data_IF_248541893271
#
_entry.id   IF_248541893271
#
_cell.length_a   1.000
_cell.length_b   1.000
_cell.length_c   1.000
_cell.angle_alpha   90.00
_cell.angle_beta   90.00
_cell.angle_gamma   90.00
#
_symmetry.space_group_name_H-M   'P 1'
#
loop_
_entity.id
_entity.type
_entity.pdbx_description
1 polymer ?
#
# COMPACT_ATOMS: atom_id res chain seq x y z
N UNK A 1 7.32 39.48 4.69
CA UNK A 1 6.75 38.70 5.78
C UNK A 1 6.04 37.58 4.41
N UNK A 2 6.75 36.77 4.25
CA UNK A 2 5.95 35.65 3.36
C UNK A 2 5.08 35.04 3.93
N UNK A 3 4.10 35.16 3.85
CA UNK A 3 2.72 34.35 4.27
C UNK A 3 2.70 33.17 3.57
N UNK A 4 3.55 32.01 4.01
CA UNK A 4 2.70 30.72 2.88
C UNK A 4 1.77 30.50 3.39
N UNK A 5 0.89 30.57 2.64
CA UNK A 5 -1.10 29.80 3.11
C UNK A 5 -0.69 28.24 3.02
N UNK A 6 -0.73 27.63 3.84
CA UNK A 6 -0.60 25.97 3.61
C UNK A 6 -2.36 25.85 2.84
N UNK A 7 -2.73 25.62 1.81
CA UNK A 7 -3.36 25.64 1.14
C UNK A 7 -4.00 24.21 1.76
N UNK A 8 -5.48 24.30 2.34
CA UNK A 8 -5.83 23.08 3.16
C UNK A 8 -6.52 22.02 1.53
N UNK A 9 -5.65 21.17 2.10
CA UNK A 9 -5.34 20.44 0.58
C UNK A 9 -7.03 19.19 0.81
N UNK A 10 -8.20 20.19 -0.17
CA UNK A 10 -9.42 19.80 -0.23
C UNK A 10 -9.44 18.26 -1.03
N UNK A 11 -9.87 17.00 -1.06
CA UNK A 11 -9.64 16.70 -1.93
C UNK A 11 -11.14 16.26 -2.77
N UNK A 12 -10.72 16.31 -3.86
CA UNK A 12 -12.12 16.46 -4.71
C UNK A 12 -12.93 15.31 -5.15
N UNK A 13 -12.04 14.24 -5.21
CA UNK A 13 -12.00 12.85 -5.63
C UNK A 13 -10.58 11.62 -5.16
N UNK A 14 -11.82 10.46 -5.17
CA UNK A 14 -10.38 9.51 -5.08
C UNK A 14 -9.35 9.14 -5.84
N UNK A 15 -9.55 10.09 -7.18
CA UNK A 15 -8.20 9.70 -8.19
C UNK A 15 -7.44 10.97 -7.22
N UNK A 16 -7.72 11.94 -7.15
CA UNK A 16 -6.51 12.95 -7.04
C UNK A 16 -5.79 13.06 -5.57
N UNK A 17 -6.54 12.20 -4.52
CA UNK A 17 -6.07 11.30 -3.92
C UNK A 17 -4.96 10.47 -4.09
N UNK A 18 -5.26 9.42 -4.93
CA UNK A 18 -4.60 8.23 -5.78
C UNK A 18 -2.69 8.58 -6.08
N UNK A 19 -3.47 9.87 -7.35
CA UNK A 19 -2.41 10.36 -7.86
C UNK A 19 -1.46 11.13 -6.87
N UNK A 20 -1.65 11.50 -5.40
CA UNK A 20 -1.17 12.16 -5.10
C UNK A 20 -0.37 11.39 -3.64
N UNK A 21 -0.95 10.08 -3.65
CA UNK A 21 -0.19 9.08 -2.82
C UNK A 21 0.45 7.73 -3.73
N UNK A 22 0.49 7.95 -4.95
CA UNK A 22 1.08 7.23 -6.03
C UNK A 22 2.54 7.45 -5.78
N UNK A 23 3.43 8.19 -5.29
CA UNK A 23 4.87 8.31 -5.36
C UNK A 23 5.16 7.34 -4.23
N UNK A 24 4.06 7.37 -2.96
CA UNK A 24 4.55 6.45 -2.17
C UNK A 24 4.06 4.88 -2.24
N UNK A 25 3.55 4.83 -2.83
CA UNK A 25 2.77 3.63 -3.21
C UNK A 25 3.90 2.72 -3.95
N UNK A 26 4.37 3.53 -5.22
CA UNK A 26 5.59 3.17 -6.07
C UNK A 26 6.62 2.31 -5.22
N UNK A 27 7.23 3.76 -4.40
CA UNK A 27 8.39 3.17 -3.58
C UNK A 27 8.16 1.93 -2.59
N UNK A 28 7.02 1.90 -2.34
CA UNK A 28 6.47 0.55 -1.19
C UNK A 28 7.16 -0.57 -2.22
N UNK A 29 5.82 -0.61 -3.63
CA UNK A 29 6.06 -1.54 -4.09
C UNK A 29 7.19 -2.27 -4.72
N UNK A 30 7.91 -0.74 -4.93
CA UNK A 30 9.65 -1.18 -5.32
C UNK A 30 10.61 -1.63 -4.15
N UNK A 31 10.14 -1.51 -3.12
CA UNK A 31 11.20 -2.03 -1.71
C UNK A 31 10.53 -3.27 -1.40
N UNK A 32 9.21 -4.08 -1.49
CA UNK A 32 8.89 -5.27 -1.76
C UNK A 32 9.04 -5.85 -2.91
N UNK A 33 9.61 -5.35 -4.05
CA UNK A 33 10.03 -6.41 -5.55
C UNK A 33 11.93 -6.61 -5.35
N UNK A 34 12.25 -5.68 -4.27
CA UNK A 34 13.58 -5.60 -3.64
C UNK A 34 13.76 -6.79 -2.63
N UNK A 35 12.54 -7.06 -2.05
CA UNK A 35 12.48 -8.42 -1.57
C UNK A 35 12.46 -9.44 -1.42
N UNK A 36 11.76 -9.57 -3.11
CA UNK A 36 11.19 -10.86 -3.71
C UNK A 36 10.24 -10.85 -4.24
N UNK A 37 9.32 -9.76 -3.58
CA UNK A 37 8.25 -9.94 -3.77
C UNK A 37 7.57 -9.30 -5.03
N UNK A 38 7.83 -9.69 -6.40
CA UNK A 38 7.76 -9.12 -7.58
C UNK A 38 6.48 -8.76 -8.24
N UNK A 39 5.52 -9.87 -7.65
CA UNK A 39 3.81 -9.94 -8.17
C UNK A 39 2.95 -8.98 -7.79
N UNK A 40 3.60 -8.20 -6.43
CA UNK A 40 2.81 -7.17 -5.47
C UNK A 40 2.55 -5.76 -6.43
N UNK A 41 1.40 -5.24 -6.82
CA UNK A 41 1.40 -3.84 -7.87
C UNK A 41 1.02 -2.87 -6.61
N UNK A 42 0.88 -1.92 -7.22
CA UNK A 42 0.86 -0.44 -6.27
C UNK A 42 -1.10 -0.19 -6.09
N UNK A 43 -1.34 -0.95 -6.98
CA UNK A 43 -3.31 -1.53 -6.46
C UNK A 43 -3.40 -2.35 -5.37
N UNK A 44 -2.38 -3.44 -5.24
CA UNK A 44 -2.79 -4.12 -4.06
C UNK A 44 -2.54 -3.41 -2.85
N UNK A 45 -1.51 -2.77 -2.92
CA UNK A 45 -1.18 -2.16 -1.65
C UNK A 45 -1.98 -0.73 -1.45
N UNK A 46 -2.70 -0.13 -2.32
CA UNK A 46 -4.06 0.60 -1.94
C UNK A 46 -5.03 -0.09 -1.52
N UNK A 47 -5.52 -1.27 -2.38
CA UNK A 47 -6.76 -2.00 -1.80
C UNK A 47 -6.81 -2.50 -0.62
N UNK A 48 -5.63 -3.35 -0.07
CA UNK A 48 -5.20 -3.70 1.41
C UNK A 48 -5.81 -2.71 2.33
N UNK A 49 -4.89 -1.37 1.89
CA UNK A 49 -4.54 -0.13 3.11
C UNK A 49 -6.35 -0.03 3.18
N UNK A 50 -6.88 0.54 2.09
CA UNK A 50 -8.41 1.23 1.98
C UNK A 50 -9.37 0.34 2.94
N UNK A 51 -9.42 -1.24 2.42
CA UNK A 51 -10.13 -2.20 3.03
C UNK A 51 -10.03 -2.52 4.07
N UNK A 52 -8.56 -2.36 4.84
CA UNK A 52 -8.52 -2.80 5.78
C UNK A 52 -8.11 -1.88 7.20
N UNK A 53 -7.60 -0.65 6.97
CA UNK A 53 -7.17 0.47 7.49
C UNK A 53 -8.15 1.77 7.46
N UNK A 54 -8.12 2.21 6.60
CA UNK A 54 -9.05 3.66 6.11
C UNK A 54 -10.42 3.17 6.31
N UNK A 55 -11.25 2.53 5.41
CA UNK A 55 -12.65 1.97 5.99
C UNK A 55 -12.85 2.45 7.26
N UNK A 56 -12.14 2.51 8.02
CA UNK A 56 -12.61 2.59 9.56
C UNK A 56 -12.20 3.74 10.08
N UNK A 57 -11.32 4.86 9.43
CA UNK A 57 -10.78 5.99 9.86
C UNK A 57 -11.62 7.44 8.93
N UNK A 58 -12.12 8.14 10.14
CA UNK A 58 -12.48 9.42 9.34
C UNK A 58 -11.62 10.02 9.61
N UNK A 59 -11.26 11.72 8.53
CA UNK A 59 -10.58 12.99 8.67
C UNK A 59 -9.36 12.24 8.68
N UNK A 60 -8.67 11.33 8.28
CA UNK A 60 -7.28 10.97 7.62
C UNK A 60 -6.40 12.24 6.33
N UNK A 61 -5.61 12.51 6.82
CA UNK A 61 -4.65 13.57 6.60
C UNK A 61 -4.00 12.49 5.39
N UNK A 62 -3.36 13.49 4.73
CA UNK A 62 -2.26 13.24 3.74
C UNK A 62 -0.99 12.00 3.68
N UNK A 63 -0.46 13.27 5.40
CA UNK A 63 0.80 12.78 5.98
C UNK A 63 0.93 11.23 6.61
N UNK A 64 0.11 11.14 7.09
CA UNK A 64 -0.89 9.73 7.66
C UNK A 64 -1.19 8.60 6.52
N UNK A 65 -1.59 9.04 5.69
CA UNK A 65 -1.85 8.20 4.43
C UNK A 65 -0.85 8.04 3.91
N UNK A 66 0.45 8.78 3.88
CA UNK A 66 1.85 8.67 3.40
C UNK A 66 2.26 7.59 4.24
N UNK A 67 2.54 8.06 5.18
CA UNK A 67 3.45 7.59 6.92
C UNK A 67 2.86 6.12 6.81
N UNK A 68 0.99 5.57 6.70
CA UNK A 68 0.70 4.26 6.42
C UNK A 68 1.59 3.34 5.16
N UNK A 69 1.93 4.09 4.38
CA UNK A 69 2.01 3.65 3.11
C UNK A 69 3.86 2.80 3.63
N UNK A 70 4.19 3.77 3.91
CA UNK A 70 5.30 3.76 4.39
C UNK A 70 5.79 2.62 5.70
N UNK A 71 5.19 2.61 6.35
CA UNK A 71 5.60 1.89 7.65
C UNK A 71 4.35 0.61 7.27
N UNK A 72 3.79 0.73 6.38
CA UNK A 72 2.86 -1.09 6.52
C UNK A 72 3.46 -1.76 6.85
N UNK A 73 3.61 -2.81 7.41
CA UNK A 73 3.86 -3.96 7.83
C UNK A 73 4.27 -5.53 6.58
N UNK A 74 4.98 -5.83 5.71
CA UNK A 74 5.08 -6.78 4.52
C UNK A 74 4.31 -7.75 4.44
N UNK A 75 4.18 -8.26 6.03
CA UNK A 75 3.52 -9.56 6.08
C UNK A 75 1.88 -9.68 6.03
N UNK A 76 1.32 -7.94 6.53
CA UNK A 76 -0.30 -7.99 6.23
C UNK A 76 -0.38 -7.82 4.48
N UNK A 77 0.43 -6.76 4.23
CA UNK A 77 0.55 -6.80 2.72
C UNK A 77 0.07 -8.35 1.94
N UNK A 78 1.43 -9.21 2.66
CA UNK A 78 1.46 -10.52 1.57
C UNK A 78 0.32 -11.53 1.87
N UNK A 79 -0.26 -11.21 3.41
CA UNK A 79 -1.46 -12.27 3.68
C UNK A 79 -2.32 -11.61 3.12
N UNK A 80 -2.71 -10.62 2.81
CA UNK A 80 -4.07 -9.87 1.93
C UNK A 80 -4.10 -10.51 0.33
N UNK A 81 -2.93 -10.01 -0.19
CA UNK A 81 -2.87 -10.70 -1.55
C UNK A 81 -2.88 -12.27 -1.81
N UNK A 82 -2.03 -13.17 -0.89
CA UNK A 82 -2.18 -14.44 -0.56
C UNK A 82 -3.88 -14.81 -0.53
N UNK A 83 -4.59 -13.82 0.61
CA UNK A 83 -5.84 -14.38 0.64
C UNK A 83 -7.08 -13.85 -0.56
N UNK A 84 -6.54 -12.87 -1.23
CA UNK A 84 -6.84 -12.12 -2.61
C UNK A 84 -6.58 -13.39 -3.90
N UNK A 85 -5.73 -13.55 -3.83
CA UNK A 85 -5.26 -14.85 -5.16
C UNK A 85 -5.49 -16.57 -4.38
N UNK A 86 -5.91 -16.89 -3.42
CA UNK A 86 -6.08 -18.14 -3.29
C UNK A 86 -8.09 -18.07 -3.59
N UNK A 87 -8.72 -17.07 -3.46
CA UNK A 87 -10.30 -16.66 -3.74
C UNK A 87 -10.50 -16.93 -4.62
N UNK A 88 -9.37 -16.18 -5.50
CA UNK A 88 -9.60 -16.33 -7.02
C UNK A 88 -8.91 -17.30 -7.85
N UNK A 89 -8.14 -18.82 -7.34
CA UNK A 89 -7.70 -19.67 -7.47
C UNK A 89 -7.77 -20.71 -6.33
N UNK A 90 -8.58 -21.55 -6.42
CA UNK A 90 -8.65 -23.03 -5.95
C UNK A 90 -7.17 -23.60 -6.21
N UNK A 91 -5.94 -23.28 -6.30
CA UNK A 91 -5.30 -24.11 -6.90
C UNK A 91 -3.94 -22.65 -6.81
N UNK A 92 -2.81 -23.39 -6.09
CA UNK A 92 -1.64 -22.85 -5.98
C UNK A 92 -0.94 -22.58 -5.03
N UNK A 93 -0.56 -23.44 -4.66
CA UNK A 93 0.47 -23.78 -3.11
C UNK A 93 1.48 -23.29 -3.21
N UNK A 94 2.84 -23.23 -4.24
CA UNK A 94 3.59 -23.32 -4.46
C UNK A 94 4.96 -21.84 -4.42
N UNK A 95 3.54 -20.92 -4.22
CA UNK A 95 4.75 -19.32 -4.88
C UNK A 95 5.29 -18.64 -3.67
N UNK A 96 4.99 -19.25 -1.99
CA UNK A 96 5.81 -18.75 -1.20
C UNK A 96 6.37 -19.41 -0.53
N UNK A 97 7.48 -19.62 -1.13
CA UNK A 97 9.26 -20.23 -0.31
C UNK A 97 9.64 -18.72 -0.33
N UNK A 98 9.74 -18.46 0.98
CA UNK A 98 10.50 -17.60 2.04
C UNK A 98 11.84 -17.19 1.57
N UNK A 99 12.51 -16.31 0.85
CA UNK A 99 14.30 -16.16 0.13
C UNK A 99 14.86 -16.62 1.70
N UNK A 100 15.07 -17.79 1.93
CA UNK A 100 16.20 -18.11 3.35
C UNK A 100 16.80 -16.74 3.20
N UNK A 101 17.11 -16.03 4.05
CA UNK A 101 18.28 -15.55 4.57
C UNK A 101 19.35 -16.08 4.73
N UNK A 102 20.89 -16.37 3.74
CA UNK A 102 21.95 -16.43 3.73
C UNK A 102 22.53 -16.07 5.08
N UNK A 103 22.72 -17.08 6.24
CA UNK A 103 23.94 -17.26 7.04
C UNK A 103 25.13 -16.64 6.97
#
# INVERSE_FOLDING_TARGET
MMVIYMEEITFSSQKDLYNRIEPALRSRAKLLHLKGFTSITEKDIWDYLRLNKWIKETGLELCELVDDILHCEDKNILLYCHDKYMKDNSSLEEIFEMPKLKE
#
